data_IF_598239819074
#
_entry.id   IF_598239819074
#
_cell.length_a   1.000
_cell.length_b   1.000
_cell.length_c   1.000
_cell.angle_alpha   90.00
_cell.angle_beta   90.00
_cell.angle_gamma   90.00
#
_symmetry.space_group_name_H-M   'P 1'
#
loop_
_entity.id
_entity.type
_entity.pdbx_description
1 polymer ?
#
# COMPACT_ATOMS: atom_id res chain seq x y z
N UNK A 1 1.06 17.91 11.97
CA UNK A 1 -0.01 16.72 11.62
C UNK A 1 -0.29 16.72 10.18
N UNK A 2 0.64 16.30 9.26
CA UNK A 2 0.31 16.87 7.84
C UNK A 2 -1.32 16.63 7.31
N UNK A 3 -1.95 16.77 7.33
CA UNK A 3 -3.63 16.13 6.52
C UNK A 3 -3.60 15.44 5.13
N UNK A 4 -2.61 15.94 4.26
CA UNK A 4 -1.85 15.52 3.43
C UNK A 4 -1.31 14.81 2.89
N UNK A 5 -1.63 13.27 2.49
CA UNK A 5 -0.70 12.29 2.19
C UNK A 5 0.01 12.28 1.18
N UNK A 6 1.28 12.58 0.84
CA UNK A 6 2.24 12.46 -0.41
C UNK A 6 2.10 10.90 -1.07
N UNK A 7 1.41 10.83 -1.87
CA UNK A 7 1.92 9.52 -2.58
C UNK A 7 2.79 8.61 -2.48
N UNK A 8 3.92 9.42 -3.11
CA UNK A 8 5.06 8.51 -2.98
C UNK A 8 5.48 8.51 -2.00
N UNK A 9 5.62 9.20 -1.04
CA UNK A 9 6.13 8.99 0.85
C UNK A 9 4.98 7.73 1.08
N UNK A 10 3.69 7.82 1.11
CA UNK A 10 3.13 6.63 1.30
C UNK A 10 3.19 5.42 0.59
N UNK A 11 3.58 5.36 -0.87
CA UNK A 11 3.90 4.26 -1.39
C UNK A 11 5.18 3.36 -1.37
N UNK A 12 6.40 4.38 -0.74
CA UNK A 12 7.90 4.23 -0.48
C UNK A 12 7.91 4.00 1.22
N UNK A 13 6.77 4.16 2.04
CA UNK A 13 6.53 3.79 3.34
C UNK A 13 5.89 2.16 3.58
N UNK A 14 5.01 1.78 2.27
CA UNK A 14 3.88 0.42 2.35
C UNK A 14 5.75 -0.60 1.61
N UNK A 15 6.17 -0.04 0.93
CA UNK A 15 7.67 -1.21 0.22
C UNK A 15 8.53 -1.21 1.50
N UNK A 16 8.40 -0.46 2.33
CA UNK A 16 9.69 -0.20 3.58
C UNK A 16 9.12 -1.03 4.45
N UNK A 17 7.66 -1.29 4.38
CA UNK A 17 7.49 -2.24 5.91
C UNK A 17 7.28 -3.64 5.41
N UNK A 18 7.13 -3.74 3.83
CA UNK A 18 6.86 -5.24 3.46
C UNK A 18 8.75 -5.90 3.38
N UNK A 19 9.66 -5.02 2.49
CA UNK A 19 10.92 -5.52 2.35
C UNK A 19 11.68 -5.23 3.99
N UNK A 20 10.94 -4.89 4.94
CA UNK A 20 11.89 -5.36 6.24
C UNK A 20 11.21 -6.28 6.81
N UNK A 21 10.61 -7.50 6.39
CA UNK A 21 10.08 -8.85 6.70
C UNK A 21 11.17 -9.90 5.79
N UNK A 22 11.78 -10.29 7.14
CA UNK A 22 12.70 -11.69 6.63
C UNK A 22 11.95 -12.85 5.58
N UNK A 23 10.62 -13.01 5.60
CA UNK A 23 9.94 -13.79 5.00
C UNK A 23 9.89 -14.08 3.57
N UNK A 24 10.25 -12.88 3.52
CA UNK A 24 10.07 -12.42 1.50
C UNK A 24 11.15 -12.89 0.90
N UNK A 25 11.20 -14.12 0.08
CA UNK A 25 12.42 -14.51 -1.41
C UNK A 25 12.62 -13.33 -1.44
N UNK A 26 12.05 -12.25 -2.33
CA UNK A 26 12.13 -11.31 -3.05
C UNK A 26 11.56 -10.02 -2.76
N UNK A 27 12.20 -8.76 -3.00
CA UNK A 27 11.70 -8.07 -2.78
C UNK A 27 10.62 -7.11 -3.22
N UNK A 28 9.72 -6.76 -2.76
CA UNK A 28 8.59 -5.95 -3.31
C UNK A 28 9.17 -4.34 -3.80
N UNK A 29 8.89 -4.33 -5.46
CA UNK A 29 9.36 -3.29 -6.00
C UNK A 29 8.72 -2.06 -6.61
N UNK A 30 7.47 -2.56 -6.31
CA UNK A 30 6.49 -1.55 -6.43
C UNK A 30 4.93 -1.86 -6.66
N UNK A 31 4.07 -0.57 -6.16
CA UNK A 31 2.56 -1.12 -5.45
C UNK A 31 1.53 -1.02 -6.94
N UNK A 32 2.53 -1.31 -8.37
CA UNK A 32 1.41 -1.55 -9.46
C UNK A 32 0.69 -2.89 -8.92
N UNK A 33 -0.57 -3.07 -10.18
CA UNK A 33 -1.25 -4.62 -10.00
C UNK A 33 0.11 -5.51 -10.82
N UNK A 34 0.83 -5.07 -12.04
CA UNK A 34 1.68 -6.23 -12.75
C UNK A 34 2.89 -5.78 -11.93
N UNK A 35 3.58 -5.16 -10.71
CA UNK A 35 4.51 -5.33 -9.74
C UNK A 35 3.91 -5.87 -8.43
N UNK A 36 2.44 -6.18 -7.87
CA UNK A 36 2.24 -6.86 -6.86
C UNK A 36 1.90 -8.66 -7.05
N UNK A 37 1.53 -8.39 -8.11
CA UNK A 37 1.02 -10.17 -8.88
C UNK A 37 2.24 -10.65 -9.30
N UNK A 38 3.44 -10.07 -9.75
CA UNK A 38 4.50 -10.57 -9.98
C UNK A 38 5.38 -11.11 -8.60
N UNK A 39 5.42 -10.00 -7.76
CA UNK A 39 5.68 -10.14 -6.41
C UNK A 39 5.20 -11.39 -5.41
N UNK A 40 3.45 -11.42 -5.86
CA UNK A 40 3.05 -12.76 -5.27
C UNK A 40 3.16 -14.21 -6.01
N UNK A 41 3.88 -13.86 -7.04
CA UNK A 41 4.23 -15.63 -7.84
C UNK A 41 5.76 -15.49 -6.95
N UNK A 42 6.33 -14.66 -7.44
CA UNK A 42 8.15 -14.37 -6.88
C UNK A 42 7.91 -15.16 -5.36
N UNK A 43 7.19 -14.57 -4.51
CA UNK A 43 7.00 -15.23 -3.03
C UNK A 43 5.92 -16.37 -2.77
N UNK A 44 5.83 -16.81 -3.57
CA UNK A 44 4.61 -18.04 -3.24
C UNK A 44 3.42 -17.61 -2.61
N UNK A 45 2.65 -16.40 -3.07
CA UNK A 45 1.84 -16.08 -1.75
C UNK A 45 0.59 -16.27 -1.87
N UNK A 46 -0.12 -16.51 -1.13
CA UNK A 46 -1.67 -17.42 -1.11
C UNK A 46 -2.95 -16.58 -1.73
N UNK A 47 -3.61 -16.86 -2.47
CA UNK A 47 -4.62 -16.20 -3.62
C UNK A 47 -5.60 -15.11 -2.66
N UNK A 48 -5.44 -16.15 -1.45
CA UNK A 48 -6.51 -15.89 -0.29
C UNK A 48 -6.17 -14.32 0.85
N UNK A 49 -4.74 -14.77 0.61
CA UNK A 49 -3.65 -14.00 1.41
C UNK A 49 -4.15 -12.28 1.46
N UNK A 50 -4.64 -12.10 2.80
CA UNK A 50 -5.29 -10.67 3.69
C UNK A 50 -3.60 -9.45 3.32
N UNK A 51 -2.76 -9.94 3.29
CA UNK A 51 -1.53 -9.04 2.65
C UNK A 51 -1.80 -8.72 1.20
N UNK A 52 -2.18 -9.29 0.46
CA UNK A 52 -2.36 -9.30 -1.12
C UNK A 52 -3.29 -8.24 -1.50
N UNK A 53 -4.76 -8.26 -0.41
CA UNK A 53 -5.62 -7.88 -0.52
C UNK A 53 -5.72 -6.71 -0.03
N UNK A 54 -4.83 -6.43 0.96
CA UNK A 54 -4.32 -4.84 2.12
C UNK A 54 -2.98 -4.55 0.84
N UNK A 55 -2.57 -4.78 0.40
CA UNK A 55 -1.83 -4.16 -0.76
C UNK A 55 -2.64 -3.58 -1.81
N UNK A 56 -3.48 -4.29 -3.07
CA UNK A 56 -4.19 -4.41 -3.64
C UNK A 56 -5.32 -2.59 -3.26
N UNK A 57 -6.06 -2.74 -2.09
CA UNK A 57 -6.52 -1.84 -1.78
C UNK A 57 -5.84 -0.70 -1.27
N UNK A 58 -4.91 -0.82 -0.83
CA UNK A 58 -3.80 0.40 -0.41
C UNK A 58 -3.50 0.93 -2.16
N UNK A 59 -3.01 0.27 -2.98
CA UNK A 59 -2.52 0.68 -4.27
C UNK A 59 -3.73 0.95 -5.07
N UNK A 60 -4.67 0.59 -5.02
CA UNK A 60 -5.70 1.40 -5.87
C UNK A 60 -6.53 3.10 -5.19
N UNK A 61 -6.00 3.05 -3.97
CA UNK A 61 -6.79 4.16 -2.99
C UNK A 61 -5.17 5.58 -3.50
N UNK A 62 -3.96 4.62 -3.21
CA UNK A 62 -2.82 5.51 -3.81
C UNK A 62 -3.12 6.11 -5.48
N UNK A 63 -3.71 5.16 -5.95
CA UNK A 63 -3.29 5.63 -7.89
C UNK A 63 -4.46 6.53 -7.94
N UNK A 64 -5.73 6.81 -6.95
CA UNK A 64 -6.88 7.43 -6.89
C UNK A 64 -6.31 8.94 -6.41
N UNK A 65 -5.64 8.70 -5.69
CA UNK A 65 -4.39 10.04 -4.85
C UNK A 65 -3.63 10.58 -5.66
N UNK A 66 -3.07 10.20 -7.27
CA UNK A 66 -2.69 10.63 -8.32
C UNK A 66 -2.94 11.46 -9.53
N UNK A 67 -4.15 10.80 -9.20
CA UNK A 67 -5.13 11.37 -10.47
C UNK A 67 -5.67 12.51 -10.38
N UNK A 68 -5.92 13.33 -8.97
CA UNK A 68 -6.18 14.47 -8.95
C UNK A 68 -5.05 15.64 -8.68
N UNK A 69 -4.28 15.65 -9.73
CA UNK A 69 -2.90 16.47 -9.23
C UNK A 69 -3.85 17.75 -9.99
N UNK A 70 -4.60 18.96 -9.36
CA UNK A 70 -4.19 20.42 -9.32
C UNK A 70 -5.92 20.86 -8.71
N UNK A 71 -5.40 21.20 -7.51
CA UNK A 71 -5.50 22.64 -6.73
C UNK A 71 -7.43 22.31 -5.93
N UNK A 72 -7.76 21.05 -6.04
CA UNK A 72 -8.76 21.27 -4.96
C UNK A 72 -9.02 19.68 -3.35
N UNK A 73 -8.32 20.06 -2.50
CA UNK A 73 -8.18 19.65 -1.17
C UNK A 73 -9.70 19.39 -1.20
N UNK A 74 -10.19 18.60 -1.16
CA UNK A 74 -11.91 18.38 -1.39
C UNK A 74 -12.26 17.84 0.26
N UNK A 75 -12.99 17.67 0.71
CA UNK A 75 -13.28 16.73 2.10
C UNK A 75 -13.53 15.27 1.67
N UNK A 76 -13.71 14.90 0.48
CA UNK A 76 -12.63 13.58 -0.16
C UNK A 76 -11.70 13.28 0.24
N UNK A 77 -11.31 13.69 -0.86
CA UNK A 77 -9.57 13.83 -0.80
C UNK A 77 -8.61 13.92 1.20
N UNK A 78 -9.13 14.39 1.86
CA UNK A 78 -9.02 14.07 3.65
C UNK A 78 -9.37 12.89 4.17
N UNK A 79 -10.48 12.40 3.74
CA UNK A 79 -11.45 11.28 3.86
C UNK A 79 -10.42 10.01 3.28
N UNK A 80 -10.12 10.21 2.22
CA UNK A 80 -9.17 9.12 1.32
C UNK A 80 -8.01 9.28 1.79
N UNK A 81 -6.94 10.20 1.86
CA UNK A 81 -5.94 10.57 2.47
C UNK A 81 -5.74 9.78 4.32
N UNK A 82 -7.03 9.72 4.73
CA UNK A 82 -6.96 9.40 6.21
C UNK A 82 -7.62 7.79 6.39
N UNK A 83 -8.17 7.42 4.93
CA UNK A 83 -8.34 5.94 4.83
C UNK A 83 -7.23 5.43 4.50
N UNK A 84 -6.16 5.90 3.56
CA UNK A 84 -5.24 4.83 3.18
C UNK A 84 -3.79 4.78 4.39
N UNK A 85 -3.91 5.99 5.28
CA UNK A 85 -3.48 6.04 6.65
C UNK A 85 -3.61 4.91 7.40
N UNK A 86 -4.95 4.95 8.01
CA UNK A 86 -5.24 3.52 8.60
C UNK A 86 -5.50 2.24 7.65
N UNK A 87 -5.10 1.95 6.59
CA UNK A 87 -4.77 0.95 5.82
C UNK A 87 -2.98 0.64 6.01
N UNK A 88 -2.53 1.79 5.77
CA UNK A 88 -0.55 1.68 6.14
C UNK A 88 -0.52 0.78 8.10
N UNK A 89 -1.47 1.68 8.65
CA UNK A 89 -1.18 0.96 9.89
C UNK A 89 -1.70 -0.21 10.22
N UNK A 90 -2.83 -0.24 9.36
CA UNK A 90 -3.71 -1.83 9.65
C UNK A 90 -2.22 -3.04 9.20
N UNK A 91 -2.21 -2.59 7.86
CA UNK A 91 -0.45 -3.51 7.59
C UNK A 91 0.40 -3.57 8.23
N UNK A 92 0.58 -2.43 9.10
CA UNK A 92 1.80 -2.27 10.02
C UNK A 92 2.10 -3.52 10.91
N UNK A 93 0.34 -3.46 11.61
CA UNK A 93 -0.19 -4.24 12.61
C UNK A 93 -0.15 -5.77 12.40
N UNK A 94 -0.76 -5.88 11.49
CA UNK A 94 -1.10 -7.29 10.80
C UNK A 94 -0.08 -8.38 9.96
N UNK A 95 1.13 -7.74 9.49
CA UNK A 95 1.97 -8.33 8.76
C UNK A 95 2.97 -9.32 9.12
N UNK A 96 2.87 -9.29 10.02
CA UNK A 96 3.81 -10.25 11.02
C UNK A 96 2.79 -11.80 11.20
N UNK A 97 1.74 -11.63 11.28
CA UNK A 97 0.46 -12.65 10.89
C UNK A 97 0.01 -13.30 9.49
N UNK A 98 0.33 -12.49 8.82
CA UNK A 98 -0.10 -12.89 7.32
C UNK A 98 1.41 -13.56 6.45
N UNK A 99 2.89 -13.10 7.36
CA UNK A 99 4.21 -13.85 6.57
C UNK A 99 4.32 -14.76 7.45
#
# INVERSE_FOLDING_TARGET
MNEFLNRITAQREVIKIINKQNENIFPLAGLSAKSLERWKIDNSISEESELMKTLYLISSKLFFLANKSQEQITNDYRLLSKSVRKLITHLQENIKNWL
#
